data_IF_743409740423
#
_entry.id   IF_743409740423
#
_cell.length_a   1.000
_cell.length_b   1.000
_cell.length_c   1.000
_cell.angle_alpha   90.00
_cell.angle_beta   90.00
_cell.angle_gamma   90.00
#
_symmetry.space_group_name_H-M   'P 1'
#
loop_
_entity.id
_entity.type
_entity.pdbx_description
1 polymer ?
#
# COMPACT_ATOMS: atom_id res chain seq x y z
N UNK A 1 8.64 -23.43 -0.98
CA UNK A 1 8.14 -23.16 0.52
C UNK A 1 9.12 -22.15 0.60
N UNK A 2 10.51 -22.04 0.78
CA UNK A 2 11.42 -20.91 1.00
C UNK A 2 11.11 -19.92 0.11
N UNK A 3 11.02 -19.40 -1.10
CA UNK A 3 10.80 -18.27 -1.55
C UNK A 3 9.19 -17.72 -1.26
N UNK A 4 8.26 -18.41 -1.05
CA UNK A 4 7.11 -18.07 -0.11
C UNK A 4 7.26 -17.62 1.47
N UNK A 5 8.36 -18.10 1.82
CA UNK A 5 8.83 -17.19 3.33
C UNK A 5 9.41 -16.08 3.08
N UNK A 6 10.22 -15.98 2.53
CA UNK A 6 11.04 -14.75 2.09
C UNK A 6 10.07 -13.70 1.91
N UNK A 7 9.52 -13.78 0.96
CA UNK A 7 7.95 -13.05 0.06
C UNK A 7 7.27 -12.61 1.17
N UNK A 8 6.86 -13.34 1.90
CA UNK A 8 5.77 -13.06 3.25
C UNK A 8 6.35 -12.35 4.07
N UNK A 9 7.75 -12.69 4.86
CA UNK A 9 8.81 -12.13 5.54
C UNK A 9 9.10 -10.24 4.98
N UNK A 10 9.89 -10.33 3.73
CA UNK A 10 9.66 -8.62 2.96
C UNK A 10 8.16 -8.07 3.45
N UNK A 11 7.28 -8.72 2.93
CA UNK A 11 6.04 -8.16 2.85
C UNK A 11 4.97 -7.78 4.23
N UNK A 12 5.51 -8.55 5.36
CA UNK A 12 5.62 -8.38 7.16
C UNK A 12 6.53 -7.23 7.18
N UNK A 13 7.49 -7.25 6.77
CA UNK A 13 8.31 -6.09 7.20
C UNK A 13 8.07 -4.66 6.66
N UNK A 14 7.65 -4.90 5.37
CA UNK A 14 7.37 -3.16 4.89
C UNK A 14 5.60 -3.38 4.83
N UNK A 15 4.96 -3.56 5.70
CA UNK A 15 3.55 -3.68 6.15
C UNK A 15 4.16 -2.26 7.45
N UNK A 16 4.66 -3.14 8.33
CA UNK A 16 4.96 -3.41 9.94
C UNK A 16 6.17 -1.39 9.70
N UNK A 17 7.02 -1.35 8.28
CA UNK A 17 7.47 -0.02 7.95
C UNK A 17 6.89 0.94 8.06
N UNK A 18 5.61 0.53 6.79
CA UNK A 18 4.93 1.73 6.44
C UNK A 18 3.97 2.03 7.62
N UNK A 19 3.62 1.50 8.58
CA UNK A 19 2.82 1.81 9.86
C UNK A 19 3.69 2.83 10.59
N UNK A 20 4.83 2.38 10.62
CA UNK A 20 5.90 3.07 11.47
C UNK A 20 5.84 4.46 11.04
N UNK A 21 6.34 4.45 9.52
CA UNK A 21 6.07 5.86 8.92
C UNK A 21 4.82 6.73 8.94
N UNK A 22 3.60 6.28 8.84
CA UNK A 22 2.52 6.45 9.26
C UNK A 22 2.33 7.61 10.51
N UNK A 23 3.13 6.67 11.63
CA UNK A 23 2.43 7.13 13.02
C UNK A 23 1.62 7.16 13.25
N UNK A 24 1.21 8.25 14.27
CA UNK A 24 0.17 8.99 14.42
C UNK A 24 -1.02 9.68 13.35
N UNK A 25 -0.81 9.49 12.04
CA UNK A 25 -1.90 9.62 10.87
C UNK A 25 -2.11 8.31 10.57
N UNK A 26 -1.81 7.58 10.89
CA UNK A 26 -2.65 6.55 10.72
C UNK A 26 -4.18 6.12 11.01
N UNK A 27 -5.22 6.30 10.32
CA UNK A 27 -6.48 6.01 10.75
C UNK A 27 -6.92 4.66 10.06
N UNK A 28 -7.86 3.73 10.69
CA UNK A 28 -8.47 2.70 10.15
C UNK A 28 -10.10 3.40 9.23
N UNK A 29 -10.57 4.54 9.74
CA UNK A 29 -11.49 4.82 9.08
C UNK A 29 -11.31 5.64 8.24
N UNK A 30 -11.94 5.71 7.21
CA UNK A 30 -12.08 7.30 5.91
C UNK A 30 -12.51 8.44 7.18
N UNK A 31 -11.65 8.76 8.01
CA UNK A 31 -12.18 9.61 9.02
C UNK A 31 -10.69 10.76 9.26
N UNK A 32 -11.06 11.94 8.08
CA UNK A 32 -10.01 12.77 8.29
C UNK A 32 -10.18 13.93 9.52
N UNK A 33 -9.07 13.44 10.25
CA UNK A 33 -8.82 14.70 11.68
C UNK A 33 -8.46 15.98 11.42
N UNK A 34 -9.00 17.11 11.60
CA UNK A 34 -8.33 18.53 11.13
C UNK A 34 -6.64 18.66 11.05
N UNK A 35 -6.50 17.80 11.78
CA UNK A 35 -4.93 17.79 11.89
C UNK A 35 -4.03 16.82 11.20
N UNK A 36 -4.64 16.24 10.21
CA UNK A 36 -3.92 15.28 9.24
C UNK A 36 -3.15 15.41 8.57
N UNK A 37 -1.70 15.37 8.68
CA UNK A 37 -0.85 15.81 8.07
C UNK A 37 -0.27 15.07 6.19
N UNK A 38 -0.11 15.33 5.10
CA UNK A 38 -0.01 14.29 4.54
C UNK A 38 1.74 13.77 4.29
N UNK A 39 1.81 12.56 4.36
CA UNK A 39 2.85 11.84 4.96
C UNK A 39 3.59 11.74 3.47
N UNK A 40 4.46 12.05 3.24
CA UNK A 40 5.46 11.66 2.12
C UNK A 40 6.66 10.91 2.63
N UNK A 41 7.32 11.06 3.50
CA UNK A 41 9.22 10.20 4.05
C UNK A 41 8.80 8.74 3.92
N UNK A 42 9.94 8.17 4.30
CA UNK A 42 9.56 6.97 4.74
C UNK A 42 9.31 6.35 3.01
N UNK A 43 8.59 5.28 3.72
CA UNK A 43 8.59 4.10 2.35
C UNK A 43 7.70 4.98 1.49
N UNK A 44 6.42 6.12 1.99
CA UNK A 44 5.47 6.91 1.14
C UNK A 44 6.36 7.66 -0.06
N UNK A 45 7.63 8.09 -0.01
CA UNK A 45 8.66 8.66 -0.80
C UNK A 45 8.27 8.43 -2.08
N UNK A 46 8.54 6.97 -2.36
CA UNK A 46 8.62 6.11 -3.14
C UNK A 46 7.29 5.74 -4.06
N UNK A 47 6.14 5.19 -2.95
CA UNK A 47 4.63 4.92 -3.14
C UNK A 47 3.78 5.48 -2.73
N UNK A 48 3.00 6.21 -2.93
CA UNK A 48 1.58 6.14 -2.18
C UNK A 48 0.37 5.51 -1.01
N UNK A 49 1.13 4.17 -1.91
CA UNK A 49 -0.30 3.32 -0.99
C UNK A 49 1.18 2.19 -0.61
N UNK A 50 2.13 2.07 0.28
CA UNK A 50 2.94 1.44 0.27
C UNK A 50 2.48 -0.17 1.17
N UNK A 51 1.17 -0.05 2.18
CA UNK A 51 0.42 -0.90 2.96
C UNK A 51 -0.14 -1.86 1.63
N UNK A 52 -0.75 -1.08 0.72
CA UNK A 52 -1.53 -2.12 -0.43
C UNK A 52 -0.15 -2.86 -1.13
N UNK A 53 0.78 -2.00 -1.18
CA UNK A 53 1.98 -2.72 -1.89
C UNK A 53 2.10 -4.04 -1.07
N UNK A 54 2.70 -3.93 0.00
CA UNK A 54 2.67 -5.36 1.01
C UNK A 54 1.75 -6.09 1.35
N UNK A 55 0.61 -5.57 1.33
CA UNK A 55 -0.39 -6.66 0.93
C UNK A 55 -0.60 -7.54 -0.28
N UNK A 56 -0.51 -6.57 -1.42
CA UNK A 56 -0.33 -7.30 -3.08
C UNK A 56 0.92 -8.83 -2.23
N UNK A 57 2.10 -8.17 -1.64
CA UNK A 57 3.34 -9.01 -1.58
C UNK A 57 2.37 -10.44 -0.90
N UNK A 58 2.09 -10.05 0.42
CA UNK A 58 1.63 -11.37 1.13
C UNK A 58 0.32 -11.95 0.43
N UNK A 59 -0.30 -11.37 -0.83
CA UNK A 59 -1.57 -12.64 -1.11
C UNK A 59 -0.69 -13.36 -2.09
N UNK A 60 0.14 -13.10 -2.92
CA UNK A 60 1.38 -13.32 -3.81
C UNK A 60 2.35 -14.78 -2.46
N UNK A 61 2.47 -14.49 -1.92
CA UNK A 61 3.39 -15.46 -0.49
C UNK A 61 2.32 -16.48 -0.60
N UNK A 62 1.18 -15.68 0.05
CA UNK A 62 -0.49 -17.01 0.10
C UNK A 62 -0.87 -17.86 -0.67
N UNK A 63 -0.74 -17.27 -1.86
CA UNK A 63 -0.67 -18.30 -3.48
C UNK A 63 0.44 -19.34 -3.42
N UNK A 64 1.82 -18.60 -3.17
CA UNK A 64 2.81 -19.65 -3.65
C UNK A 64 2.66 -21.22 -2.21
N UNK A 65 2.20 -20.47 -1.26
CA UNK A 65 1.93 -21.70 0.13
C UNK A 65 1.17 -22.67 0.26
N UNK A 66 -0.44 -22.58 -0.50
CA UNK A 66 -1.81 -22.98 -0.83
C UNK A 66 -1.02 -23.80 -2.10
N UNK A 67 -1.08 -24.81 -1.47
CA UNK A 67 -1.51 -26.63 -2.70
C UNK A 67 -2.67 -26.23 -3.58
N UNK A 68 -4.08 -25.50 -3.16
CA UNK A 68 -5.01 -25.28 -3.75
C UNK A 68 -5.04 -23.63 -4.65
N UNK A 69 -4.49 -23.64 -5.72
CA UNK A 69 -4.71 -22.87 -6.73
C UNK A 69 -5.83 -21.86 -6.78
N UNK A 70 -7.27 -22.85 -6.31
CA UNK A 70 -8.92 -22.10 -6.38
C UNK A 70 -8.89 -21.18 -5.00
N UNK A 71 -7.98 -21.44 -4.03
CA UNK A 71 -8.10 -20.80 -2.79
C UNK A 71 -7.04 -19.53 -2.86
N UNK A 72 -6.19 -20.12 -3.26
CA UNK A 72 -4.67 -18.92 -3.42
C UNK A 72 -5.31 -17.62 -4.83
N UNK A 73 -5.49 -18.14 -5.79
CA UNK A 73 -6.15 -17.05 -6.85
C UNK A 73 -7.72 -16.46 -6.35
N UNK A 74 -8.38 -16.67 -5.50
CA UNK A 74 -9.51 -16.76 -5.23
C UNK A 74 -9.51 -15.64 -4.15
N UNK A 75 -8.35 -15.59 -3.15
CA UNK A 75 -7.55 -14.93 -2.15
C UNK A 75 -6.88 -13.24 -3.14
N UNK A 76 -6.30 -13.83 -4.39
CA UNK A 76 -5.79 -12.66 -4.93
C UNK A 76 -6.56 -11.93 -5.79
N UNK A 77 -7.35 -13.04 -6.50
CA UNK A 77 -8.66 -11.78 -6.94
C UNK A 77 -9.48 -10.95 -6.12
N UNK A 78 -9.84 -11.97 -4.95
CA UNK A 78 -10.78 -11.00 -3.83
C UNK A 78 -9.86 -9.69 -3.22
N UNK A 79 -8.81 -9.92 -3.04
CA UNK A 79 -7.73 -8.21 -2.98
C UNK A 79 -7.62 -7.35 -4.07
N UNK A 80 -7.62 -7.98 -4.94
CA UNK A 80 -7.70 -7.15 -6.34
C UNK A 80 -8.48 -6.57 -6.57
N UNK A 81 -10.17 -6.52 -6.12
CA UNK A 81 -11.40 -5.84 -6.18
C UNK A 81 -11.57 -5.15 -4.96
N UNK A 82 -10.97 -5.58 -3.91
CA UNK A 82 -10.85 -4.54 -2.75
C UNK A 82 -10.06 -3.44 -3.16
N UNK A 83 -8.70 -3.56 -3.81
CA UNK A 83 -7.66 -2.16 -4.11
C UNK A 83 -8.52 -1.79 -5.24
N UNK A 84 -8.78 -2.34 -6.04
CA UNK A 84 -9.97 -1.26 -7.55
C UNK A 84 -10.64 -0.90 -6.93
N UNK A 85 -11.33 -0.88 -6.27
CA UNK A 85 -12.86 -0.24 -5.49
C UNK A 85 -12.55 0.65 -4.43
N UNK A 86 -11.41 0.23 -3.99
CA UNK A 86 -11.06 1.39 -2.46
C UNK A 86 -10.18 2.38 -2.72
N UNK A 87 -8.87 2.31 -3.08
CA UNK A 87 -7.68 3.21 -4.20
C UNK A 87 -8.18 4.42 -4.42
N UNK A 88 -8.87 4.59 -5.35
CA UNK A 88 -9.80 5.46 -6.76
C UNK A 88 -10.43 6.55 -5.59
N UNK A 89 -10.81 6.01 -4.61
CA UNK A 89 -12.24 6.78 -3.87
C UNK A 89 -10.93 7.32 -2.11
N UNK A 90 -9.85 6.35 -1.94
CA UNK A 90 -9.46 7.08 -1.04
C UNK A 90 -8.36 8.27 -1.92
N UNK A 91 -7.90 7.98 -2.80
CA UNK A 91 -6.73 9.17 -3.98
C UNK A 91 -7.92 10.89 -4.24
N UNK A 92 -9.22 9.98 -4.17
CA UNK A 92 -10.19 11.44 -4.39
C UNK A 92 -10.13 12.02 -3.04
N UNK A 93 -10.40 11.50 -1.79
CA UNK A 93 -10.58 12.20 -0.31
C UNK A 93 -9.01 12.89 -0.39
N UNK A 94 -8.01 12.08 -0.39
CA UNK A 94 -7.04 12.74 -0.49
C UNK A 94 -6.51 14.11 -1.16
N UNK A 95 -6.88 14.26 -2.65
CA UNK A 95 -7.15 15.54 -3.08
C UNK A 95 -8.33 16.28 -2.92
N UNK A 96 -9.43 15.74 -2.55
CA UNK A 96 -10.62 16.87 -1.97
C UNK A 96 -9.64 17.22 -0.79
N UNK A 97 -8.73 16.52 0.11
CA UNK A 97 -7.94 17.45 1.85
C UNK A 97 -7.06 18.38 1.14
N UNK A 98 -6.37 17.73 0.59
CA UNK A 98 -5.12 18.05 0.27
C UNK A 98 -4.64 18.97 -0.97
N UNK A 99 -5.50 18.95 -2.23
CA UNK A 99 -5.47 19.53 -3.37
C UNK A 99 -3.97 19.27 -4.05
N UNK A 100 -3.65 20.43 -3.98
CA UNK A 100 -2.08 20.70 -5.43
C UNK A 100 -0.98 20.30 -4.16
N UNK A 101 -0.59 19.72 -3.14
CA UNK A 101 0.60 18.94 -2.52
C UNK A 101 -0.05 17.54 -2.73
N UNK A 102 -1.39 16.94 -2.88
CA UNK A 102 -0.86 15.36 -2.84
C UNK A 102 -1.29 15.48 -4.42
N UNK A 103 -1.55 16.19 -5.35
CA UNK A 103 -1.31 16.11 -6.81
C UNK A 103 0.80 16.06 -7.18
N UNK A 104 0.75 17.19 -6.71
CA UNK A 104 2.45 17.21 -6.65
C UNK A 104 2.76 15.78 -6.28
N UNK A 105 2.84 15.36 -4.96
CA UNK A 105 2.98 14.36 -4.58
C UNK A 105 2.85 13.12 -5.51
N UNK A 106 1.44 12.52 -6.42
CA UNK A 106 1.07 12.12 -7.39
C UNK A 106 2.26 11.88 -8.64
N UNK A 107 2.75 12.64 -8.76
CA UNK A 107 3.55 13.01 -10.16
C UNK A 107 4.85 12.09 -9.40
N UNK A 108 5.43 12.61 -8.20
CA UNK A 108 6.62 12.29 -7.71
C UNK A 108 6.82 10.02 -7.37
N UNK A 109 5.73 10.05 -7.12
CA UNK A 109 4.87 8.25 -6.84
C UNK A 109 4.40 7.64 -7.48
N UNK A 110 4.62 6.40 -7.59
CA UNK A 110 3.68 5.47 -8.09
C UNK A 110 2.39 4.78 -6.91
N UNK A 111 2.27 4.06 -7.39
CA UNK A 111 0.37 3.78 -6.17
C UNK A 111 0.94 2.79 -5.41
N UNK A 112 1.37 2.01 -6.13
CA UNK A 112 1.90 0.54 -5.08
C UNK A 112 3.58 -0.09 -5.92
N UNK A 113 3.58 0.08 -7.26
CA UNK A 113 5.34 0.50 -7.27
C UNK A 113 5.72 1.55 -7.44
N UNK A 114 7.11 1.74 -7.23
CA UNK A 114 7.66 2.81 -7.24
C UNK A 114 7.87 3.64 -9.19
N UNK A 115 7.51 5.18 -8.77
CA UNK A 115 8.02 5.55 -10.21
C UNK A 115 9.69 5.38 -10.26
N UNK A 116 10.73 5.81 -9.49
CA UNK A 116 11.75 5.96 -9.34
C UNK A 116 12.05 5.40 -8.11
N UNK A 117 12.93 4.42 -8.73
CA UNK A 117 13.72 3.42 -7.45
C UNK A 117 15.27 4.53 -7.60
N UNK A 118 15.44 4.41 -5.85
CA UNK A 118 16.66 5.69 -5.37
C UNK A 118 16.64 6.94 -6.25
N UNK A 119 16.41 7.81 -5.70
CA UNK A 119 16.96 9.17 -6.09
C UNK A 119 18.13 9.11 -4.80
N UNK A 120 19.21 8.81 -5.09
CA UNK A 120 20.21 9.69 -4.25
C UNK A 120 19.72 11.47 -3.97
#
# INVERSE_FOLDING_TARGET
VGLGIALMALALYLFWRAHVDLGRNWSSSLEIHDSHKLITGGLYQYVRHPMYSASWLMYFAQALFLSNWVAGLGGLVGFALLYFLRVPKEEQMMLQQFGDQYQQYMTKTGRVIPKRVFSS
#
